data_IF_650194378950
#
_entry.id   IF_650194378950
#
_cell.length_a   1.000
_cell.length_b   1.000
_cell.length_c   1.000
_cell.angle_alpha   90.00
_cell.angle_beta   90.00
_cell.angle_gamma   90.00
#
_symmetry.space_group_name_H-M   'P 1'
#
loop_
_entity.id
_entity.type
_entity.pdbx_description
1 polymer ?
#
# COMPACT_ATOMS: atom_id res chain seq x y z
N UNK A 1 22.31 -22.15 0.87
CA UNK A 1 20.89 -21.83 1.18
C UNK A 1 21.13 -20.37 0.97
N UNK A 2 20.01 -19.54 0.34
CA UNK A 2 20.98 -17.76 0.59
C UNK A 2 20.58 -17.25 1.97
N UNK A 3 21.24 -16.73 2.51
CA UNK A 3 21.12 -15.81 3.64
C UNK A 3 20.71 -14.46 3.63
N UNK A 4 19.30 -14.00 3.68
CA UNK A 4 19.04 -12.94 3.20
C UNK A 4 18.61 -12.04 4.41
N UNK A 5 18.32 -10.40 4.49
CA UNK A 5 18.06 -9.52 5.17
C UNK A 5 17.22 -8.95 4.37
N UNK A 6 15.90 -8.73 5.05
CA UNK A 6 14.73 -7.85 5.21
C UNK A 6 14.96 -6.69 5.86
N UNK A 7 14.53 -5.66 5.13
CA UNK A 7 14.62 -4.51 5.88
C UNK A 7 14.03 -3.37 5.64
N UNK A 8 12.98 -2.93 6.42
CA UNK A 8 12.23 -2.02 6.35
C UNK A 8 11.49 -0.26 7.14
N UNK A 9 11.03 0.08 7.21
CA UNK A 9 10.13 0.96 8.26
C UNK A 9 9.19 0.85 8.22
N UNK A 10 8.28 0.45 9.41
CA UNK A 10 6.53 0.37 9.26
C UNK A 10 6.34 0.24 10.84
N UNK A 11 5.09 0.01 11.16
CA UNK A 11 4.92 -0.23 12.38
C UNK A 11 4.09 -1.98 12.08
N UNK A 12 4.41 -2.77 13.37
CA UNK A 12 4.12 -4.31 13.23
C UNK A 12 3.09 -4.28 14.25
N UNK A 13 2.87 -3.01 14.47
CA UNK A 13 1.22 -3.14 15.78
C UNK A 13 0.43 -2.49 14.60
N UNK A 14 0.39 -1.84 13.53
CA UNK A 14 -0.61 -1.11 12.97
C UNK A 14 0.08 -1.86 11.13
N UNK A 15 -0.76 -2.98 11.19
CA UNK A 15 -0.56 -3.77 9.79
C UNK A 15 -1.25 -3.05 8.95
N UNK A 16 -0.58 -2.19 7.98
CA UNK A 16 -1.35 -1.70 7.09
C UNK A 16 -0.12 -1.43 5.75
N UNK A 17 -0.55 -1.31 4.57
CA UNK A 17 -0.10 -1.09 3.29
C UNK A 17 1.30 -1.70 3.82
N UNK A 18 2.44 -0.72 3.65
CA UNK A 18 3.61 -1.42 3.30
C UNK A 18 4.23 -2.97 3.86
N UNK A 19 3.94 -2.82 5.66
CA UNK A 19 4.13 -4.01 6.39
C UNK A 19 3.36 -5.10 5.73
N UNK A 20 1.66 -5.40 5.83
CA UNK A 20 1.20 -6.19 4.53
C UNK A 20 2.28 -6.49 3.52
N UNK A 21 2.50 -5.77 2.77
CA UNK A 21 3.24 -6.04 1.41
C UNK A 21 4.71 -6.54 1.75
N UNK A 22 5.06 -6.17 2.92
CA UNK A 22 6.53 -6.92 3.10
C UNK A 22 6.41 -8.10 4.12
N UNK A 23 5.67 -8.63 4.76
CA UNK A 23 5.18 -9.62 5.35
C UNK A 23 4.78 -10.87 4.05
N UNK A 24 3.55 -10.18 3.55
CA UNK A 24 3.42 -11.77 2.74
C UNK A 24 4.55 -12.36 1.48
N UNK A 25 5.21 -11.01 1.20
CA UNK A 25 6.37 -11.34 0.49
C UNK A 25 7.13 -12.44 1.23
N UNK A 26 8.15 -11.90 2.43
CA UNK A 26 8.80 -12.70 3.62
C UNK A 26 8.11 -14.03 3.39
N UNK A 27 6.82 -14.24 4.00
CA UNK A 27 6.01 -15.58 3.76
C UNK A 27 6.49 -16.59 2.69
N UNK A 28 6.35 -15.91 1.96
CA UNK A 28 6.71 -16.41 0.15
C UNK A 28 8.08 -17.04 0.32
N UNK A 29 8.68 -15.99 0.38
CA UNK A 29 10.05 -16.66 -0.12
C UNK A 29 10.44 -17.42 1.16
N UNK A 30 10.08 -17.33 2.61
CA UNK A 30 10.27 -18.39 3.38
C UNK A 30 9.79 -19.96 3.06
N UNK A 31 8.48 -19.75 3.00
CA UNK A 31 7.85 -21.00 2.16
C UNK A 31 8.27 -21.37 0.88
N UNK A 32 9.09 -21.02 0.21
CA UNK A 32 9.68 -21.38 -1.23
C UNK A 32 11.31 -22.76 -0.56
N UNK A 33 11.69 -22.47 0.75
CA UNK A 33 12.76 -23.37 1.46
C UNK A 33 14.47 -23.17 0.59
N UNK A 34 14.23 -22.44 0.08
CA UNK A 34 15.72 -21.48 -1.07
C UNK A 34 16.22 -21.21 -0.17
N UNK A 35 15.77 -20.19 1.14
CA UNK A 35 16.85 -19.20 1.85
C UNK A 35 16.44 -19.27 2.87
N UNK A 36 17.36 -18.59 3.65
CA UNK A 36 17.07 -18.19 4.97
C UNK A 36 16.36 -16.98 5.08
N UNK A 37 15.81 -16.26 5.52
CA UNK A 37 15.17 -14.82 6.16
C UNK A 37 14.89 -14.20 7.21
N UNK A 38 16.11 -13.21 7.90
CA UNK A 38 16.17 -12.47 8.81
C UNK A 38 15.12 -11.16 8.34
N UNK A 39 13.80 -10.99 9.45
CA UNK A 39 13.09 -9.44 9.25
C UNK A 39 13.90 -8.64 10.16
N UNK A 40 14.03 -7.35 9.73
CA UNK A 40 14.64 -5.80 10.62
C UNK A 40 14.18 -4.97 10.14
N UNK A 41 12.70 -4.83 11.15
CA UNK A 41 11.60 -3.84 10.89
C UNK A 41 12.01 -2.51 11.95
N UNK A 42 12.39 -1.50 11.05
CA UNK A 42 12.92 -0.45 11.51
C UNK A 42 11.63 0.79 12.54
N UNK A 43 11.39 0.96 13.50
CA UNK A 43 10.43 1.36 13.86
C UNK A 43 10.59 3.19 15.16
N UNK A 44 10.17 3.85 14.59
CA UNK A 44 10.27 5.26 15.79
C UNK A 44 9.19 5.07 16.98
N UNK A 45 9.64 5.67 18.16
CA UNK A 45 8.83 5.87 19.34
C UNK A 45 9.08 7.30 20.04
N UNK A 46 7.88 7.69 20.19
CA UNK A 46 7.96 9.20 20.58
C UNK A 46 9.10 9.06 22.10
N UNK A 47 9.39 10.04 22.45
CA UNK A 47 10.36 9.99 23.67
C UNK A 47 8.68 10.03 24.49
N UNK A 48 9.42 10.15 26.20
CA UNK A 48 8.95 10.36 26.96
C UNK A 48 7.91 11.08 27.18
N UNK A 49 8.98 12.76 27.13
CA UNK A 49 8.20 13.97 26.90
C UNK A 49 7.96 14.04 25.65
N UNK A 50 8.01 13.77 24.81
CA UNK A 50 7.57 14.04 23.13
C UNK A 50 5.65 13.32 23.39
N UNK A 51 5.63 11.89 23.86
CA UNK A 51 4.79 11.52 23.97
C UNK A 51 3.73 12.16 25.17
N UNK A 52 4.14 12.64 26.27
CA UNK A 52 3.37 13.52 27.14
C UNK A 52 2.71 14.88 26.74
N UNK A 53 3.73 15.27 25.53
CA UNK A 53 3.23 16.60 24.85
C UNK A 53 1.78 16.39 23.37
N UNK A 54 2.26 15.35 23.04
CA UNK A 54 1.50 14.67 21.94
C UNK A 54 0.53 14.20 22.15
N UNK A 55 -0.16 13.33 23.37
CA UNK A 55 -0.90 12.48 23.78
C UNK A 55 -0.85 11.01 22.91
N UNK A 56 0.38 10.85 22.59
CA UNK A 56 0.47 9.40 21.86
C UNK A 56 0.45 8.22 22.93
N UNK A 57 -0.07 7.24 22.42
CA UNK A 57 0.42 6.31 23.37
C UNK A 57 1.62 5.81 23.96
N UNK A 58 1.86 4.46 24.72
CA UNK A 58 3.12 4.13 24.91
C UNK A 58 2.97 3.08 23.77
N UNK A 59 4.39 2.86 23.35
CA UNK A 59 4.60 1.49 22.41
C UNK A 59 4.94 0.37 23.33
N UNK A 60 5.04 -0.83 23.48
CA UNK A 60 5.95 -1.91 23.65
C UNK A 60 7.23 -1.72 23.27
N UNK A 61 8.05 -1.35 24.87
CA UNK A 61 9.56 -1.80 24.30
C UNK A 61 9.73 -3.72 23.91
N UNK A 62 9.59 -3.97 22.66
CA UNK A 62 10.22 -5.18 22.41
C UNK A 62 11.23 -5.25 21.66
N UNK A 63 11.84 -5.78 21.57
CA UNK A 63 12.94 -6.16 20.59
C UNK A 63 13.02 -7.18 19.77
N UNK A 64 11.85 -7.62 19.65
CA UNK A 64 11.52 -9.14 18.76
C UNK A 64 9.88 -9.41 18.82
N UNK A 65 9.39 -9.27 17.64
CA UNK A 65 8.01 -10.16 17.94
C UNK A 65 7.91 -11.45 16.91
N UNK A 66 6.68 -12.34 16.96
CA UNK A 66 6.55 -13.27 16.08
C UNK A 66 5.35 -13.31 15.09
N UNK A 67 4.93 -13.21 13.90
CA UNK A 67 3.82 -12.65 13.36
C UNK A 67 3.71 -14.17 12.58
N UNK A 68 2.91 -14.92 12.04
CA UNK A 68 2.71 -16.18 11.11
C UNK A 68 3.76 -16.72 11.58
N UNK A 69 4.82 -17.06 12.48
CA UNK A 69 6.21 -17.99 12.69
C UNK A 69 7.16 -16.98 11.97
N UNK A 70 6.98 -15.80 11.54
CA UNK A 70 8.41 -15.33 10.89
C UNK A 70 8.62 -14.14 12.23
N UNK A 71 9.64 -14.27 12.48
CA UNK A 71 10.24 -12.86 13.69
C UNK A 71 10.99 -12.17 13.08
N UNK A 72 10.55 -10.94 13.32
CA UNK A 72 11.26 -9.43 13.16
C UNK A 72 11.97 -9.36 14.87
N UNK A 73 12.96 -8.86 13.77
CA UNK A 73 14.10 -7.75 14.70
C UNK A 73 13.27 -6.48 14.89
N UNK A 74 13.41 -5.62 15.71
CA UNK A 74 12.52 -4.11 15.95
C UNK A 74 13.38 -3.32 16.43
N UNK A 75 14.00 -2.51 15.39
CA UNK A 75 15.41 -1.75 15.18
C UNK A 75 14.16 -0.14 15.80
N UNK A 76 14.62 -0.01 17.12
CA UNK A 76 14.09 1.14 17.58
C UNK A 76 14.66 2.22 17.78
N UNK A 77 13.96 3.37 17.13
CA UNK A 77 14.51 4.82 17.21
C UNK A 77 13.42 5.68 17.97
N UNK A 78 14.14 6.00 18.88
CA UNK A 78 13.58 7.55 19.50
C UNK A 78 13.61 9.03 18.92
N UNK A 79 12.04 9.14 19.00
CA UNK A 79 11.54 10.31 18.20
C UNK A 79 11.57 11.88 18.68
N UNK A 80 11.69 12.72 18.83
CA UNK A 80 12.04 13.47 19.83
C UNK A 80 10.79 15.29 19.02
N UNK A 81 10.99 15.86 20.22
CA UNK A 81 9.56 17.23 19.47
C UNK A 81 10.64 17.86 17.87
N UNK A 82 11.82 18.03 18.18
CA UNK A 82 12.96 18.39 16.92
C UNK A 82 12.56 17.43 15.76
N UNK A 83 12.99 16.42 16.11
CA UNK A 83 13.09 15.39 15.71
C UNK A 83 11.25 14.93 14.43
N UNK A 84 10.62 15.44 15.15
CA UNK A 84 8.97 15.67 14.52
C UNK A 84 9.23 17.11 14.00
N UNK A 85 9.71 18.00 13.97
CA UNK A 85 9.72 19.68 13.24
C UNK A 85 10.59 19.21 11.98
N UNK A 86 12.14 18.83 12.46
CA UNK A 86 12.85 18.01 11.48
C UNK A 86 12.34 17.19 10.35
N UNK A 87 11.51 16.62 10.49
CA UNK A 87 11.39 15.25 9.43
C UNK A 87 9.72 16.10 8.78
N UNK A 88 8.61 16.99 9.80
CA UNK A 88 7.33 16.62 9.15
C UNK A 88 7.38 18.30 8.49
N UNK A 89 8.38 19.27 9.23
CA UNK A 89 8.42 20.58 8.83
C UNK A 89 9.22 21.08 8.04
N UNK A 90 10.52 20.44 8.32
CA UNK A 90 11.89 20.76 7.10
C UNK A 90 12.06 19.56 5.85
N UNK A 91 11.36 18.87 6.01
CA UNK A 91 11.83 17.35 5.01
C UNK A 91 13.31 17.05 5.11
N UNK A 92 13.45 16.96 6.79
CA UNK A 92 15.35 16.85 6.98
C UNK A 92 15.09 15.09 7.82
N UNK A 93 15.79 14.75 7.64
CA UNK A 93 16.28 13.45 8.34
C UNK A 93 16.39 13.86 10.14
N UNK A 94 16.26 13.19 11.11
CA UNK A 94 16.39 12.97 12.37
C UNK A 94 17.29 13.35 12.84
N UNK A 95 17.51 14.15 14.08
CA UNK A 95 18.88 14.69 14.24
C UNK A 95 19.80 13.61 14.44
N UNK A 96 19.77 12.57 15.52
CA UNK A 96 20.23 12.17 15.25
C UNK A 96 20.27 10.30 14.36
N UNK A 97 19.58 10.71 13.60
CA UNK A 97 19.57 9.35 12.49
C UNK A 97 21.04 8.69 11.78
N UNK A 98 21.52 9.80 11.93
CA UNK A 98 23.18 9.11 10.96
C UNK A 98 23.73 7.89 12.01
N UNK A 99 23.73 9.14 13.20
CA UNK A 99 24.62 7.53 14.46
C UNK A 99 23.93 6.08 14.64
N UNK A 100 22.65 6.71 15.08
CA UNK A 100 21.14 5.39 14.75
C UNK A 100 21.71 4.41 13.12
N UNK A 101 21.73 4.71 12.03
CA UNK A 101 22.29 3.74 11.39
C UNK A 101 23.43 3.22 11.59
N UNK A 102 24.23 4.03 11.87
CA UNK A 102 26.08 3.59 12.00
C UNK A 102 26.07 2.50 13.09
N UNK A 103 24.58 2.05 14.20
CA UNK A 103 25.16 1.50 15.00
C UNK A 103 24.03 -0.06 14.90
N UNK A 104 23.03 0.43 13.90
CA UNK A 104 22.26 -0.58 13.65
C UNK A 104 22.96 -1.33 11.83
N UNK A 105 23.36 -0.70 11.14
CA UNK A 105 23.55 -1.14 10.24
C UNK A 105 24.92 -2.55 10.31
N UNK A 106 25.30 -2.34 11.68
CA UNK A 106 26.17 -3.71 12.09
C UNK A 106 25.20 -5.32 11.73
N UNK A 107 24.05 -5.09 12.40
CA UNK A 107 22.94 -6.47 12.18
C UNK A 107 23.16 -6.92 10.56
N UNK A 108 23.40 -6.37 10.01
CA UNK A 108 23.65 -6.74 8.49
C UNK A 108 25.06 -7.07 7.92
N UNK A 109 25.76 -7.28 8.79
CA UNK A 109 26.89 -8.16 8.28
C UNK A 109 27.08 -9.50 8.24
N UNK A 110 27.48 -9.86 7.11
CA UNK A 110 27.26 -11.27 7.15
C UNK A 110 26.48 -12.06 6.52
N UNK A 111 25.12 -11.16 5.95
CA UNK A 111 24.39 -11.88 4.97
C UNK A 111 24.53 -11.40 3.70
N UNK A 112 24.01 -12.72 2.30
CA UNK A 112 24.55 -13.13 1.33
C UNK A 112 24.30 -11.69 0.43
N UNK A 113 22.40 -10.92 0.47
CA UNK A 113 21.99 -10.30 0.54
C UNK A 113 21.09 -9.31 1.24
N UNK A 114 21.19 -7.85 1.01
CA UNK A 114 20.00 -7.41 1.86
C UNK A 114 18.76 -7.07 0.96
N UNK A 115 17.92 -7.28 1.45
CA UNK A 115 16.56 -7.06 0.47
C UNK A 115 15.87 -5.84 1.31
N UNK A 116 15.69 -4.53 0.96
CA UNK A 116 15.53 -3.68 1.53
C UNK A 116 13.65 -2.75 1.40
N UNK A 117 12.96 -2.12 1.63
CA UNK A 117 11.63 -1.75 1.09
C UNK A 117 11.83 -0.17 1.53
N UNK A 118 11.65 0.57 0.25
CA UNK A 118 11.29 1.97 0.33
C UNK A 118 12.44 2.53 0.83
N UNK A 119 12.59 3.89 0.85
CA UNK A 119 13.51 4.85 1.23
C UNK A 119 14.33 4.44 2.05
N UNK A 120 13.91 4.72 3.32
CA UNK A 120 14.66 4.24 4.52
C UNK A 120 14.99 2.99 4.87
N UNK A 121 14.89 1.88 4.41
CA UNK A 121 15.25 0.24 4.15
C UNK A 121 16.65 0.92 3.41
N UNK A 122 16.39 1.33 2.70
CA UNK A 122 17.34 1.42 1.12
C UNK A 122 19.09 2.44 1.84
N UNK A 123 18.30 2.97 2.44
CA UNK A 123 19.54 3.81 3.24
C UNK A 123 20.86 3.26 4.13
N UNK A 124 19.43 2.11 4.88
CA UNK A 124 20.28 1.16 5.80
C UNK A 124 21.23 0.21 5.13
N UNK A 125 20.32 -0.38 3.71
CA UNK A 125 21.04 -1.23 2.91
C UNK A 125 22.57 -0.37 1.82
N UNK A 126 22.14 0.65 1.71
CA UNK A 126 23.24 1.53 1.42
C UNK A 126 24.70 1.29 2.11
N UNK A 127 24.47 1.99 3.54
CA UNK A 127 25.49 1.97 4.37
C UNK A 127 26.03 0.58 4.90
N UNK A 128 25.11 -0.63 4.49
CA UNK A 128 25.35 -1.93 5.25
C UNK A 128 26.10 -2.70 3.34
N UNK A 129 26.10 -1.91 2.36
CA UNK A 129 27.24 -1.96 1.59
C UNK A 129 28.44 -1.03 1.44
N UNK A 130 28.41 -0.21 1.63
CA UNK A 130 29.64 1.06 2.03
C UNK A 130 30.48 0.33 2.85
N UNK A 131 29.92 -0.41 4.12
CA UNK A 131 30.42 -1.09 5.23
C UNK A 131 31.08 -2.53 4.94
N UNK A 132 30.70 -2.71 4.47
CA UNK A 132 30.72 -4.06 4.73
C UNK A 132 31.05 -5.39 3.12
N UNK A 133 30.01 -4.13 1.98
CA UNK A 133 30.18 -5.02 0.95
C UNK A 133 29.08 -5.66 1.04
N UNK A 134 27.96 -6.10 1.72
CA UNK A 134 26.86 -6.55 1.51
C UNK A 134 25.80 -5.83 0.38
N UNK A 135 26.04 -6.85 -0.51
CA UNK A 135 24.80 -6.33 -1.78
C UNK A 135 23.26 -6.36 -1.31
N UNK A 136 22.65 -5.60 -1.96
CA UNK A 136 21.35 -5.14 -2.04
C UNK A 136 19.91 -4.41 -3.24
N UNK A 137 19.31 -5.01 -2.85
CA UNK A 137 18.16 -4.80 -4.01
C UNK A 137 17.10 -4.19 -2.79
N UNK A 138 16.65 -2.82 -3.65
CA UNK A 138 15.10 -2.01 -3.03
C UNK A 138 13.85 -2.36 -3.93
N UNK A 139 12.93 -2.68 -3.11
CA UNK A 139 11.59 -2.18 -3.99
C UNK A 139 11.04 -1.00 -3.31
N UNK A 140 10.54 -0.14 -4.21
CA UNK A 140 10.11 1.17 -4.45
C UNK A 140 8.79 0.81 -4.41
N UNK A 141 7.54 1.87 -3.59
CA UNK A 141 6.23 1.42 -3.43
C UNK A 141 5.33 2.86 -3.77
N UNK A 142 5.98 3.59 -3.97
CA UNK A 142 4.80 4.72 -4.89
C UNK A 142 5.19 6.18 -4.24
N UNK A 143 5.33 6.34 -3.17
CA UNK A 143 5.50 7.81 -2.25
C UNK A 143 6.94 7.91 -2.56
N UNK A 144 7.56 7.16 -2.24
CA UNK A 144 9.46 7.03 -2.14
C UNK A 144 9.74 7.45 -3.29
N UNK A 145 9.06 7.32 -4.64
CA UNK A 145 10.13 8.07 -5.73
C UNK A 145 9.03 9.21 -6.28
N UNK A 146 7.52 9.02 -6.03
CA UNK A 146 7.08 10.10 -6.84
C UNK A 146 6.23 11.51 -5.99
N UNK A 147 7.12 11.08 -4.96
CA UNK A 147 6.58 12.81 -3.47
C UNK A 147 7.89 12.49 -2.30
N UNK A 148 8.45 11.57 -2.07
CA UNK A 148 9.27 11.86 -0.84
C UNK A 148 10.88 12.63 -1.30
N UNK A 149 11.20 12.30 -2.83
CA UNK A 149 12.42 12.51 -3.12
C UNK A 149 12.25 14.34 -3.36
N UNK A 150 11.18 14.55 -3.75
CA UNK A 150 10.89 15.89 -4.09
C UNK A 150 11.27 17.04 -3.02
N UNK A 151 10.56 16.69 -1.95
CA UNK A 151 10.53 17.61 -0.83
C UNK A 151 11.67 17.97 -0.50
N UNK A 152 12.86 17.82 -0.56
CA UNK A 152 14.12 18.21 -0.34
C UNK A 152 15.11 17.66 -1.14
N UNK A 153 16.19 18.70 -1.56
CA UNK A 153 17.15 18.13 -2.59
C UNK A 153 18.36 17.34 -2.11
N UNK A 154 18.11 17.08 -0.42
CA UNK A 154 19.24 15.99 0.51
C UNK A 154 18.36 14.47 0.53
N UNK A 155 17.35 15.15 0.09
CA UNK A 155 16.05 13.34 0.25
C UNK A 155 16.54 12.93 -1.11
N UNK A 156 16.71 13.92 -2.42
CA UNK A 156 16.79 13.35 -3.90
C UNK A 156 18.03 12.89 -3.93
N UNK A 157 19.03 13.37 -3.36
CA UNK A 157 20.61 13.04 -3.58
C UNK A 157 20.58 11.40 -2.77
N UNK A 158 20.10 11.36 -1.57
CA UNK A 158 20.42 10.52 -0.47
C UNK A 158 19.60 9.21 -1.89
N UNK A 159 18.13 9.53 -2.18
CA UNK A 159 17.28 8.74 -2.71
C UNK A 159 18.15 8.19 -4.49
N UNK A 160 18.93 9.08 -4.85
CA UNK A 160 19.70 8.44 -6.11
C UNK A 160 21.12 7.58 -5.38
N UNK A 161 21.80 7.75 -4.50
CA UNK A 161 22.47 7.43 -4.41
C UNK A 161 22.13 5.64 -3.70
N UNK A 162 21.14 5.72 -2.98
CA UNK A 162 20.32 4.15 -2.85
C UNK A 162 19.91 3.72 -4.22
N UNK A 163 19.79 4.21 -5.35
CA UNK A 163 19.57 3.82 -6.12
C UNK A 163 20.53 3.06 -7.05
N UNK A 164 21.06 4.00 -7.03
CA UNK A 164 22.73 4.14 -8.22
C UNK A 164 23.58 2.42 -7.36
N UNK A 165 23.46 2.35 -6.00
CA UNK A 165 24.22 1.60 -5.64
C UNK A 165 23.67 -0.03 -5.35
N UNK A 166 22.38 0.09 -5.55
CA UNK A 166 22.00 -1.55 -5.55
C UNK A 166 22.09 -2.15 -6.59
N UNK A 167 21.98 -3.32 -6.40
CA UNK A 167 22.31 -4.44 -6.99
C UNK A 167 21.29 -4.60 -8.12
N UNK A 168 19.99 -4.26 -7.92
CA UNK A 168 18.38 -3.95 -8.22
C UNK A 168 17.71 -3.12 -7.46
N UNK A 169 16.85 -2.06 -8.12
CA UNK A 169 15.72 -1.13 -8.25
C UNK A 169 14.54 -2.13 -8.41
N UNK A 170 13.71 -2.82 -7.30
CA UNK A 170 12.51 -3.38 -7.79
C UNK A 170 11.24 -2.39 -8.22
N UNK A 171 10.55 -2.16 -8.74
CA UNK A 171 9.16 -1.28 -8.85
C UNK A 171 8.11 -2.01 -8.93
N UNK A 172 6.62 -1.55 -7.74
CA UNK A 172 5.79 -2.86 -7.63
C UNK A 172 4.69 -2.24 -8.94
N UNK A 173 5.36 -1.20 -9.82
CA UNK A 173 4.14 -0.97 -11.12
C UNK A 173 5.39 -0.66 -12.09
N UNK A 174 4.78 -0.61 -13.72
CA UNK A 174 5.54 0.10 -14.44
C UNK A 174 5.99 1.26 -14.64
N UNK A 175 4.63 2.00 -14.63
CA UNK A 175 4.27 3.66 -14.35
C UNK A 175 5.71 3.91 -12.76
N UNK A 176 6.00 3.25 -11.63
CA UNK A 176 6.19 3.98 -11.04
C UNK A 176 8.17 3.66 -11.40
N UNK A 177 8.26 2.53 -12.25
CA UNK A 177 9.34 2.42 -12.69
C UNK A 177 9.56 3.42 -13.83
N UNK A 178 8.95 3.66 -14.50
CA UNK A 178 9.08 4.79 -15.40
C UNK A 178 9.45 6.15 -14.70
N UNK A 179 8.37 6.73 -13.77
CA UNK A 179 8.67 7.76 -12.90
C UNK A 179 10.12 8.17 -12.07
N UNK A 180 10.39 6.56 -11.77
CA UNK A 180 12.22 6.81 -11.66
C UNK A 180 13.29 7.00 -12.40
N UNK A 181 12.76 7.04 -13.50
CA UNK A 181 14.05 8.11 -14.76
C UNK A 181 14.22 9.46 -14.03
N UNK A 182 12.71 10.31 -13.23
CA UNK A 182 13.67 11.47 -12.90
C UNK A 182 14.69 11.49 -11.65
N UNK A 183 14.96 10.37 -11.50
CA UNK A 183 15.89 10.60 -9.94
C UNK A 183 17.01 10.03 -10.82
N UNK A 184 17.12 9.01 -11.26
CA UNK A 184 18.08 8.20 -11.60
C UNK A 184 18.05 7.30 -13.36
N UNK A 185 18.81 7.61 -14.74
CA UNK A 185 18.40 6.61 -15.62
C UNK A 185 19.53 5.17 -15.70
N UNK A 186 20.42 5.44 -14.93
CA UNK A 186 21.54 4.64 -14.73
C UNK A 186 21.22 3.06 -13.79
N UNK A 187 20.18 3.47 -13.07
CA UNK A 187 20.44 2.40 -12.12
C UNK A 187 18.83 1.44 -12.41
N UNK A 188 20.09 0.13 -12.21
CA UNK A 188 18.87 -1.29 -12.81
C UNK A 188 17.77 -1.31 -12.45
N UNK A 189 17.05 -1.58 -13.35
CA UNK A 189 15.50 -1.32 -12.99
C UNK A 189 14.75 -2.27 -13.20
N UNK A 190 14.15 -2.99 -12.54
CA UNK A 190 12.74 -4.13 -12.84
C UNK A 190 11.59 -3.70 -12.07
N UNK A 191 10.36 -4.73 -12.74
CA UNK A 191 8.77 -4.54 -12.35
C UNK A 191 8.54 -5.79 -11.52
N UNK A 192 8.63 -5.71 -10.48
CA UNK A 192 7.92 -6.90 -9.09
C UNK A 192 6.81 -5.93 -8.83
N UNK A 193 5.56 -6.67 -9.28
CA UNK A 193 4.45 -6.91 -8.53
C UNK A 193 3.86 -6.93 -7.32
N UNK A 194 3.80 -6.38 -6.18
CA UNK A 194 2.81 -6.81 -4.79
C UNK A 194 1.80 -8.34 -5.26
N UNK A 195 1.45 -8.80 -4.82
CA UNK A 195 0.95 -9.95 -4.67
C UNK A 195 -0.64 -9.47 -3.99
N UNK A 196 -2.03 -10.46 -4.53
CA UNK A 196 -2.71 -10.47 -3.68
C UNK A 196 -2.90 -11.61 -2.34
N UNK A 197 -3.81 -11.58 -1.52
CA UNK A 197 -3.63 -12.42 -0.22
C UNK A 197 -4.41 -13.30 -1.06
N UNK A 198 -4.23 -14.93 -1.01
CA UNK A 198 -5.16 -16.32 -1.18
C UNK A 198 -6.31 -16.04 -0.57
N UNK A 199 -6.56 -14.60 0.41
CA UNK A 199 -7.80 -14.74 1.68
C UNK A 199 -8.73 -13.99 0.64
N UNK A 200 -8.47 -12.84 -0.65
CA UNK A 200 -9.55 -12.50 -1.37
C UNK A 200 -10.00 -13.01 -2.64
N UNK A 201 -11.08 -14.43 -2.28
CA UNK A 201 -11.63 -15.06 -3.18
C UNK A 201 -13.09 -14.64 -3.12
N UNK A 202 -13.61 -15.08 -4.29
CA UNK A 202 -14.91 -14.92 -4.29
C UNK A 202 -15.12 -15.98 -3.90
N UNK A 203 -16.61 -15.70 -2.96
CA UNK A 203 -17.34 -16.50 -2.19
C UNK A 203 -18.65 -17.40 -3.03
N UNK A 204 -18.89 -18.82 -2.63
CA UNK A 204 -19.55 -19.29 -3.13
C UNK A 204 -21.23 -17.85 -3.18
N UNK A 205 -22.55 -18.38 -3.82
CA UNK A 205 -23.17 -16.99 -3.93
C UNK A 205 -23.91 -17.44 -3.01
N UNK A 206 -24.97 -18.84 -2.23
CA UNK A 206 -25.04 -18.94 -1.25
C UNK A 206 -24.28 -18.03 0.12
N UNK A 207 -22.73 -18.13 0.00
CA UNK A 207 -22.23 -17.45 1.39
C UNK A 207 -22.31 -15.55 0.91
N UNK A 208 -22.40 -15.46 0.15
CA UNK A 208 -22.51 -13.54 -0.65
C UNK A 208 -23.77 -13.19 0.00
N UNK A 209 -25.27 -14.34 0.22
CA UNK A 209 -26.34 -14.06 0.13
C UNK A 209 -26.57 -13.64 1.26
N UNK A 210 -26.17 -14.99 2.38
CA UNK A 210 -25.90 -14.97 3.46
C UNK A 210 -24.93 -13.51 4.67
N UNK A 211 -24.24 -13.14 3.89
CA UNK A 211 -23.02 -11.92 3.96
C UNK A 211 -23.89 -10.46 3.20
N UNK A 212 -24.35 -10.67 2.68
CA UNK A 212 -25.06 -9.80 2.14
C UNK A 212 -26.52 -9.39 3.19
N UNK A 213 -27.20 -9.84 3.63
CA UNK A 213 -28.22 -10.25 4.22
C UNK A 213 -27.63 -9.76 5.80
N UNK A 214 -26.88 -10.80 6.72
CA UNK A 214 -26.20 -9.54 7.69
C UNK A 214 -25.62 -8.49 7.53
N UNK A 215 -25.09 -7.68 6.25
CA UNK A 215 -25.36 -6.16 6.45
C UNK A 215 -26.69 -5.55 6.14
N UNK A 216 -27.60 -6.20 6.41
CA UNK A 216 -29.20 -5.58 5.90
C UNK A 216 -29.35 -4.80 4.30
N UNK A 217 -28.83 -5.80 3.20
CA UNK A 217 -29.05 -5.73 2.06
C UNK A 217 -29.79 -7.15 1.65
N UNK A 218 -30.59 -6.85 0.68
CA UNK A 218 -31.09 -7.20 0.07
C UNK A 218 -30.62 -8.06 -1.38
N UNK A 219 -31.44 -9.02 -2.45
CA UNK A 219 -31.00 -9.72 -3.27
C UNK A 219 -30.79 -8.65 -4.79
N UNK A 220 -31.93 -7.90 -4.40
CA UNK A 220 -31.40 -6.95 -5.85
C UNK A 220 -30.41 -5.42 -5.69
N UNK A 221 -30.30 -4.98 -3.64
CA UNK A 221 -29.60 -3.88 -4.03
C UNK A 221 -28.56 -4.26 -4.51
N UNK A 222 -27.62 -3.18 -5.37
CA UNK A 222 -26.36 -2.43 -5.36
C UNK A 222 -25.42 -1.89 -4.59
N UNK A 223 -24.26 -2.12 -4.78
CA UNK A 223 -23.17 -1.76 -3.14
C UNK A 223 -22.53 -0.95 -4.80
N UNK A 224 -21.88 0.26 -4.55
CA UNK A 224 -21.35 1.08 -4.90
C UNK A 224 -19.92 1.15 -4.22
N UNK A 225 -18.78 1.00 -3.86
CA UNK A 225 -18.03 1.27 -2.59
C UNK A 225 -16.80 1.90 -3.11
N UNK A 226 -16.33 2.79 -2.02
CA UNK A 226 -15.08 3.44 -2.03
C UNK A 226 -14.15 2.37 -0.97
N UNK A 227 -13.11 1.77 -0.70
CA UNK A 227 -12.33 1.48 0.00
C UNK A 227 -10.46 1.89 -0.09
N UNK A 228 -10.65 2.23 1.03
CA UNK A 228 -9.17 2.93 1.72
C UNK A 228 -9.10 4.06 2.22
N UNK A 229 -8.13 4.39 2.74
CA UNK A 229 -7.92 6.12 3.55
C UNK A 229 -8.59 6.84 2.92
N UNK A 230 -9.53 7.43 3.84
CA UNK A 230 -10.11 8.93 3.69
C UNK A 230 -8.89 9.85 3.99
N UNK A 231 -8.20 10.11 2.73
CA UNK A 231 -7.15 11.22 2.58
C UNK A 231 -7.32 12.19 1.40
N UNK A 232 -6.44 13.03 1.53
CA UNK A 232 -6.64 14.06 -0.24
C UNK A 232 -5.86 13.54 -0.86
N UNK A 233 -5.04 12.55 -1.51
CA UNK A 233 -4.57 11.60 -2.25
C UNK A 233 -5.42 10.78 -2.92
N UNK A 234 -6.64 10.22 -2.35
CA UNK A 234 -7.49 9.26 -2.87
C UNK A 234 -8.64 10.01 -3.45
N UNK A 235 -8.17 11.22 -3.58
CA UNK A 235 -9.64 12.71 -3.98
C UNK A 235 -10.95 12.10 -3.50
N UNK A 236 -11.01 11.72 -2.18
CA UNK A 236 -12.66 11.27 -1.78
C UNK A 236 -13.53 12.70 -1.45
N UNK A 237 -13.36 13.53 -1.72
CA UNK A 237 -14.01 15.20 -2.33
C UNK A 237 -14.42 14.89 -3.59
N UNK A 238 -14.50 14.05 -4.26
CA UNK A 238 -15.49 13.83 -5.55
C UNK A 238 -16.81 13.06 -5.41
N UNK A 239 -16.59 11.77 -4.37
CA UNK A 239 -17.09 11.05 -3.99
C UNK A 239 -18.49 11.31 -3.95
N UNK A 240 -18.70 12.42 -3.26
CA UNK A 240 -20.33 12.54 -3.11
C UNK A 240 -20.97 12.89 -4.71
N UNK A 241 -20.25 14.21 -5.29
CA UNK A 241 -20.66 14.21 -6.69
C UNK A 241 -20.61 12.94 -7.62
N UNK A 242 -20.09 12.42 -7.31
CA UNK A 242 -20.23 11.02 -8.12
C UNK A 242 -20.93 10.16 -7.66
N UNK A 243 -21.44 10.05 -6.29
CA UNK A 243 -22.46 8.85 -6.12
C UNK A 243 -24.15 10.09 -6.51
N UNK A 244 -24.15 11.22 -6.52
CA UNK A 244 -25.29 11.92 -7.27
C UNK A 244 -25.15 11.73 -8.43
N UNK A 245 -23.70 11.43 -9.15
CA UNK A 245 -24.39 11.28 -10.99
C UNK A 245 -24.83 10.39 -10.96
N UNK A 246 -24.24 8.76 -10.35
CA UNK A 246 -24.42 7.52 -10.22
C UNK A 246 -25.66 7.44 -10.12
N UNK A 247 -26.19 7.85 -8.87
CA UNK A 247 -28.19 7.77 -8.30
C UNK A 247 -28.84 8.39 -9.65
N UNK A 248 -27.96 9.28 -10.39
CA UNK A 248 -29.21 10.03 -11.27
C UNK A 248 -29.44 9.32 -12.30
N UNK A 249 -28.09 8.50 -12.63
CA UNK A 249 -28.60 7.30 -13.79
C UNK A 249 -29.09 6.47 -13.99
N UNK A 250 -29.00 5.70 -12.41
CA UNK A 250 -28.96 3.94 -12.29
C UNK A 250 -30.57 4.37 -11.28
N UNK A 251 -31.62 3.27 -11.88
CA UNK A 251 -33.02 3.68 -10.83
C UNK A 251 -33.00 2.32 -9.91
N UNK A 252 -32.26 1.16 -10.00
CA UNK A 252 -32.66 0.43 -9.12
C UNK A 252 -32.22 0.59 -7.59
N UNK A 253 -32.42 -0.30 -6.60
CA UNK A 253 -31.98 -0.16 -5.49
C UNK A 253 -30.83 0.02 -5.35
N UNK A 254 -29.54 1.03 -4.37
CA UNK A 254 -28.25 1.48 -4.83
C UNK A 254 -27.92 1.90 -3.25
N UNK A 255 -27.13 1.08 -2.54
CA UNK A 255 -26.55 1.59 -1.81
C UNK A 255 -24.88 2.17 -1.70
N UNK A 256 -24.60 3.26 -1.02
CA UNK A 256 -23.16 3.13 -1.38
C UNK A 256 -22.14 3.33 0.17
N UNK A 257 -20.93 2.29 -0.19
CA UNK A 257 -20.33 2.03 0.98
C UNK A 257 -19.04 2.83 0.90
N UNK A 258 -18.50 3.89 2.23
CA UNK A 258 -16.78 4.31 2.58
C UNK A 258 -16.72 3.71 3.73
N UNK A 259 -15.96 2.01 3.03
CA UNK A 259 -14.92 1.50 3.82
C UNK A 259 -13.32 2.40 4.15
N UNK A 260 -13.18 2.93 5.27
CA UNK A 260 -11.51 2.90 5.82
C UNK A 260 -11.83 4.26 6.84
N UNK A 261 -10.72 4.75 7.01
CA UNK A 261 -10.75 5.84 7.97
C UNK A 261 -9.56 6.73 7.26
N UNK A 262 -9.63 8.13 7.92
CA UNK A 262 -8.65 8.94 7.84
C UNK A 262 -8.79 10.44 8.03
N UNK A 263 -7.89 11.20 7.74
CA UNK A 263 -7.97 12.73 8.22
C UNK A 263 -8.93 13.59 7.85
N UNK A 264 -9.44 13.18 6.84
CA UNK A 264 -10.73 13.96 5.97
C UNK A 264 -12.04 13.31 6.63
N UNK A 265 -12.21 12.30 6.83
CA UNK A 265 -13.58 11.27 7.53
C UNK A 265 -14.13 12.52 8.14
N UNK A 266 -13.61 13.28 9.23
CA UNK A 266 -14.43 14.43 9.68
C UNK A 266 -15.48 15.24 9.36
N UNK A 267 -15.01 15.57 8.04
CA UNK A 267 -15.36 16.68 6.89
C UNK A 267 -16.26 15.81 5.68
N UNK A 268 -15.74 15.05 5.74
CA UNK A 268 -16.71 13.84 4.32
C UNK A 268 -18.08 13.31 5.01
N UNK A 269 -17.80 12.60 5.95
CA UNK A 269 -19.15 11.55 6.76
C UNK A 269 -20.30 12.63 6.99
N UNK A 270 -19.92 13.93 7.88
CA UNK A 270 -21.01 14.22 8.36
C UNK A 270 -22.14 15.11 6.76
N UNK A 271 -20.96 15.50 5.61
CA UNK A 271 -21.45 16.32 4.37
C UNK A 271 -22.31 15.42 3.89
N UNK A 272 -22.38 14.00 3.38
CA UNK A 272 -22.51 12.67 3.00
C UNK A 272 -23.74 12.09 3.96
N UNK A 273 -23.43 12.30 4.83
CA UNK A 273 -24.98 11.74 5.85
C UNK A 273 -26.16 12.75 5.97
N UNK A 274 -26.05 13.92 5.78
CA UNK A 274 -26.66 15.07 5.65
C UNK A 274 -27.46 15.36 4.55
N UNK A 275 -26.81 14.41 3.60
CA UNK A 275 -27.46 13.98 2.05
C UNK A 275 -28.56 12.84 1.73
N UNK A 276 -29.88 13.46 2.43
CA UNK A 276 -31.07 12.55 2.25
C UNK A 276 -31.15 11.59 0.67
N UNK A 277 -30.62 12.35 -0.06
CA UNK A 277 -30.50 11.54 -1.62
C UNK A 277 -29.65 10.35 -1.71
N UNK A 278 -28.94 10.19 -0.70
CA UNK A 278 -27.76 9.05 -0.93
C UNK A 278 -27.81 8.04 0.05
N UNK A 279 -28.17 6.84 0.23
CA UNK A 279 -27.49 5.99 1.14
C UNK A 279 -26.60 5.42 1.26
N UNK A 280 -25.85 6.44 1.69
CA UNK A 280 -24.22 6.15 2.04
C UNK A 280 -23.90 5.50 3.50
N UNK A 281 -23.10 4.64 3.33
CA UNK A 281 -22.64 3.69 4.97
C UNK A 281 -21.22 3.56 5.09
N UNK A 282 -21.05 4.49 6.23
CA UNK A 282 -19.53 4.66 6.91
C UNK A 282 -19.24 3.33 7.79
N UNK A 283 -18.33 2.47 7.20
CA UNK A 283 -17.27 1.30 8.04
C UNK A 283 -16.42 1.52 8.79
N UNK A 284 -15.75 3.03 8.73
CA UNK A 284 -14.72 2.88 9.51
C UNK A 284 -13.63 2.29 9.05
N UNK A 285 -12.65 1.61 10.05
CA UNK A 285 -11.52 0.62 10.04
C UNK A 285 -12.02 -0.65 9.47
N UNK A 286 -12.23 -1.54 8.72
CA UNK A 286 -12.23 -2.77 9.09
C UNK A 286 -11.27 -3.83 9.04
N UNK A 287 -11.11 -4.62 10.18
CA UNK A 287 -9.83 -5.22 10.19
C UNK A 287 -10.04 -6.41 8.93
N UNK A 288 -8.47 -6.85 9.21
CA UNK A 288 -7.85 -7.27 7.68
C UNK A 288 -8.63 -8.49 7.74
N UNK A 289 -8.95 -9.36 8.60
CA UNK A 289 -9.47 -10.85 8.86
C UNK A 289 -11.38 -10.72 8.11
N UNK A 290 -12.07 -9.51 8.20
CA UNK A 290 -12.89 -9.16 7.92
C UNK A 290 -13.06 -8.62 6.38
N UNK A 291 -12.36 -8.27 5.87
CA UNK A 291 -12.06 -7.61 4.39
C UNK A 291 -12.28 -8.09 3.53
N UNK A 292 -12.57 -9.68 3.20
CA UNK A 292 -12.77 -10.62 2.30
C UNK A 292 -13.72 -10.80 2.05
N UNK A 293 -15.00 -10.79 3.13
CA UNK A 293 -16.30 -10.86 3.76
C UNK A 293 -17.01 -9.28 3.03
N UNK A 294 -16.36 -8.28 3.27
CA UNK A 294 -16.87 -6.96 3.39
C UNK A 294 -16.90 -6.79 1.96
N UNK A 295 -15.50 -7.10 0.64
CA UNK A 295 -15.28 -7.19 -0.90
C UNK A 295 -16.30 -7.97 -1.48
N UNK A 296 -16.55 -8.92 -0.75
CA UNK A 296 -17.90 -9.89 -1.41
C UNK A 296 -19.39 -9.60 -1.17
N UNK A 297 -19.34 -8.33 -0.85
CA UNK A 297 -20.54 -7.86 -1.10
C UNK A 297 -20.81 -6.52 -2.04
N UNK A 298 -19.46 -5.98 -2.27
CA UNK A 298 -19.56 -5.09 -3.50
C UNK A 298 -19.80 -5.51 -4.76
N UNK A 299 -20.14 -4.68 -5.59
CA UNK A 299 -20.72 -5.01 -7.09
C UNK A 299 -19.81 -4.03 -7.72
N UNK A 300 -19.71 -2.93 -7.56
CA UNK A 300 -18.95 -1.99 -7.99
C UNK A 300 -17.70 -0.82 -7.04
N UNK A 301 -16.23 -1.46 -6.99
CA UNK A 301 -15.43 -0.22 -6.08
C UNK A 301 -15.00 0.66 -7.14
N UNK A 302 -14.92 2.20 -6.75
CA UNK A 302 -14.40 3.17 -7.01
C UNK A 302 -13.33 3.76 -6.10
N UNK A 303 -11.97 4.07 -7.45
CA UNK A 303 -10.84 4.39 -6.76
C UNK A 303 -10.43 5.68 -7.99
N UNK A 304 -10.90 7.16 -7.25
CA UNK A 304 -10.40 8.27 -7.90
C UNK A 304 -9.26 8.89 -7.72
N UNK A 305 -8.17 7.62 -7.36
CA UNK A 305 -7.11 8.47 -6.55
C UNK A 305 -5.98 9.54 -7.50
N UNK A 306 -5.58 10.75 -7.01
CA UNK A 306 -4.76 11.42 -7.40
C UNK A 306 -3.36 10.44 -7.93
N UNK A 307 -3.14 9.92 -7.08
CA UNK A 307 -2.08 8.99 -7.49
C UNK A 307 -1.81 7.36 -6.96
N UNK A 308 -1.64 6.79 -7.45
CA UNK A 308 -0.99 5.63 -6.80
C UNK A 308 0.20 4.62 -6.93
N UNK A 309 0.75 3.99 -6.48
CA UNK A 309 2.01 3.23 -6.73
C UNK A 309 1.74 1.64 -7.42
N UNK A 310 1.13 1.41 -6.44
CA UNK A 310 -0.21 -0.27 -7.23
C UNK A 310 -1.10 -0.24 -6.38
N UNK A 311 -2.69 -0.17 -6.81
CA UNK A 311 -3.32 0.08 -5.42
C UNK A 311 -3.86 -1.53 -5.29
N UNK A 312 -3.42 -2.27 -4.51
CA UNK A 312 -3.48 -3.90 -4.38
C UNK A 312 -5.15 -3.79 -4.23
N UNK A 313 -5.98 -3.42 -3.35
CA UNK A 313 -7.35 -2.77 -2.83
C UNK A 313 -8.20 -3.02 -4.20
N UNK A 314 -7.96 -3.05 -5.35
CA UNK A 314 -8.43 -3.17 -6.32
C UNK A 314 -8.48 -4.83 -6.71
N UNK A 315 -6.98 -5.13 -6.79
CA UNK A 315 -7.07 -6.51 -7.28
C UNK A 315 -7.77 -7.46 -6.07
N UNK A 316 -7.66 -6.99 -4.55
CA UNK A 316 -8.58 -7.92 -3.63
C UNK A 316 -9.83 -7.45 -4.25
N UNK A 317 -10.37 -6.56 -4.61
CA UNK A 317 -11.74 -6.58 -4.88
C UNK A 317 -12.22 -6.79 -6.04
N UNK A 318 -11.05 -7.10 -7.01
CA UNK A 318 -11.28 -7.92 -8.06
C UNK A 318 -11.55 -9.57 -8.07
N UNK A 319 -10.76 -9.67 -6.87
CA UNK A 319 -10.43 -11.43 -6.92
C UNK A 319 -11.44 -12.12 -6.01
N UNK A 320 -12.16 -10.69 -5.23
CA UNK A 320 -13.83 -11.26 -4.42
C UNK A 320 -14.96 -11.16 -5.62
N UNK A 321 -14.73 -10.53 -7.05
CA UNK A 321 -16.10 -10.36 -7.89
C UNK A 321 -16.58 -9.37 -7.87
N UNK A 322 -16.08 -8.24 -7.11
CA UNK A 322 -16.25 -6.71 -7.78
C UNK A 322 -15.59 -6.64 -8.85
N UNK A 323 -16.45 -5.57 -9.68
CA UNK A 323 -15.81 -4.84 -10.52
C UNK A 323 -15.40 -3.12 -10.42
N UNK A 324 -14.30 -2.69 -10.98
CA UNK A 324 -13.31 -1.89 -10.39
C UNK A 324 -13.34 -0.85 -11.21
N UNK A 325 -13.44 0.68 -11.38
CA UNK A 325 -13.40 1.79 -11.94
C UNK A 325 -12.36 2.61 -11.23
N UNK A 326 -11.47 3.19 -12.20
CA UNK A 326 -10.30 3.84 -11.56
C UNK A 326 -10.06 5.00 -12.21
N UNK A 327 -9.00 6.15 -11.53
CA UNK A 327 -8.44 7.19 -12.42
C UNK A 327 -6.96 6.42 -12.97
N UNK A 328 -6.86 7.21 -14.28
CA UNK A 328 -5.70 6.98 -14.98
C UNK A 328 -4.68 7.07 -14.47
N UNK A 329 -4.07 6.65 -13.01
CA UNK A 329 -2.72 6.92 -12.43
C UNK A 329 -1.95 5.82 -11.91
N UNK A 330 -0.53 6.60 -12.42
CA UNK A 330 0.37 5.35 -11.53
C UNK A 330 0.08 3.49 -12.01
N UNK A 331 0.21 2.91 -10.98
CA UNK A 331 -0.36 1.12 -11.40
C UNK A 331 -1.75 0.71 -11.53
N UNK A 332 -3.17 2.05 -11.53
CA UNK A 332 -4.31 1.31 -11.54
C UNK A 332 -4.36 0.63 -12.80
N UNK A 333 -3.88 1.33 -14.44
CA UNK A 333 -4.52 0.55 -15.01
C UNK A 333 -3.69 -0.76 -15.55
N UNK A 334 -2.71 -0.92 -14.41
CA UNK A 334 -2.16 -2.21 -14.70
C UNK A 334 -2.79 -3.20 -13.96
N UNK A 335 -3.73 -3.09 -12.87
CA UNK A 335 -4.26 -3.80 -12.12
C UNK A 335 -5.98 -4.24 -12.84
N UNK A 336 -6.22 -2.97 -13.29
CA UNK A 336 -8.06 -3.07 -13.86
C UNK A 336 -8.03 -2.98 -14.84
N UNK A 337 -7.34 -2.80 -15.86
CA UNK A 337 -7.32 -2.70 -17.45
C UNK A 337 -7.39 -1.01 -17.53
N UNK A 338 -6.92 -0.59 -18.87
CA UNK A 338 -7.17 0.50 -19.60
C UNK A 338 -8.30 0.99 -19.53
N UNK A 339 -9.12 -0.01 -20.36
CA UNK A 339 -10.65 0.07 -20.54
C UNK A 339 -11.55 0.61 -19.25
N UNK A 340 -10.67 0.57 -18.06
CA UNK A 340 -11.71 0.53 -16.87
C UNK A 340 -11.54 1.84 -15.80
N UNK A 341 -10.44 2.61 -16.97
CA UNK A 341 -9.96 4.02 -15.71
C UNK A 341 -10.48 5.21 -16.87
N UNK A 342 -10.93 6.38 -16.04
CA UNK A 342 -10.92 7.15 -16.25
C UNK A 342 -9.46 8.58 -16.16
N UNK A 343 -9.69 9.44 -17.58
CA UNK A 343 -8.72 10.17 -17.52
C UNK A 343 -8.81 11.12 -16.32
N UNK A 344 -7.75 11.78 -15.72
CA UNK A 344 -7.87 12.87 -14.14
C UNK A 344 -7.96 14.31 -14.81
N UNK A 345 -8.93 14.31 -15.17
CA UNK A 345 -9.43 15.72 -15.78
C UNK A 345 -10.72 16.32 -15.40
N UNK A 346 -11.58 17.18 -15.86
CA UNK A 346 -12.42 18.06 -15.25
C UNK A 346 -14.40 16.99 -15.73
N UNK A 347 -13.88 15.98 -16.62
CA UNK A 347 -15.02 14.74 -16.67
C UNK A 347 -14.77 13.79 -16.27
N UNK A 348 -13.60 13.76 -15.10
CA UNK A 348 -13.85 12.27 -14.14
C UNK A 348 -14.61 12.05 -13.64
N UNK A 349 -15.79 13.05 -13.05
CA UNK A 349 -17.12 12.16 -12.28
C UNK A 349 -18.00 11.78 -13.34
N UNK A 350 -18.29 12.28 -14.21
CA UNK A 350 -19.29 12.01 -15.69
C UNK A 350 -18.19 10.71 -16.20
N UNK A 351 -17.27 10.51 -16.07
CA UNK A 351 -16.65 9.64 -16.83
C UNK A 351 -17.01 8.28 -15.96
N UNK A 352 -16.51 8.31 -14.68
CA UNK A 352 -16.53 7.05 -13.78
C UNK A 352 -17.95 6.91 -13.41
N UNK A 353 -19.02 7.52 -12.94
CA UNK A 353 -20.41 7.88 -13.13
C UNK A 353 -20.51 6.84 -14.55
N UNK A 354 -20.55 7.08 -15.54
CA UNK A 354 -21.19 6.16 -16.99
C UNK A 354 -20.75 4.67 -17.05
N UNK A 355 -19.49 4.59 -16.61
CA UNK A 355 -18.27 3.17 -16.36
C UNK A 355 -19.08 2.36 -15.20
N UNK A 356 -19.17 3.37 -14.01
CA UNK A 356 -19.82 2.90 -12.82
C UNK A 356 -21.28 1.46 -13.38
N UNK A 357 -22.37 2.60 -14.02
CA UNK A 357 -23.50 2.14 -14.89
C UNK A 357 -23.71 0.92 -15.29
N UNK A 358 -22.35 1.38 -16.40
CA UNK A 358 -22.43 0.21 -17.42
C UNK A 358 -22.37 -0.97 -16.66
N UNK A 359 -21.58 -1.13 -15.51
CA UNK A 359 -20.82 -2.42 -14.44
C UNK A 359 -21.47 -2.90 -13.83
N UNK A 360 -22.82 -1.90 -13.47
CA UNK A 360 -23.92 -2.25 -12.47
C UNK A 360 -24.80 -3.03 -13.67
N UNK A 361 -25.12 -2.68 -14.66
CA UNK A 361 -26.12 -3.60 -15.41
C UNK A 361 -25.62 -4.83 -16.16
N UNK A 362 -24.32 -4.76 -16.43
CA UNK A 362 -23.21 -5.75 -17.47
C UNK A 362 -22.76 -6.62 -16.72
N UNK A 363 -22.32 -6.36 -15.10
CA UNK A 363 -21.43 -7.14 -14.34
C UNK A 363 -20.11 -7.80 -14.79
N UNK A 364 -19.56 -6.89 -15.39
CA UNK A 364 -18.26 -7.61 -16.43
C UNK A 364 -17.46 -8.28 -15.70
N UNK A 365 -16.91 -9.86 -15.89
CA UNK A 365 -15.87 -10.34 -15.23
C UNK A 365 -14.64 -9.70 -15.41
N UNK A 366 -13.73 -8.92 -14.39
CA UNK A 366 -12.45 -8.18 -14.83
C UNK A 366 -11.43 -9.56 -14.12
N UNK A 367 -10.01 -9.70 -14.23
CA UNK A 367 -9.67 -10.58 -14.11
C UNK A 367 -8.13 -9.89 -13.72
N UNK A 368 -7.32 -10.24 -12.35
CA UNK A 368 -6.20 -9.58 -12.15
C UNK A 368 -4.80 -10.48 -12.95
N UNK A 369 -4.16 -9.56 -13.31
CA UNK A 369 -2.93 -10.50 -13.91
C UNK A 369 -2.28 -11.28 -13.24
N UNK A 370 -2.35 -12.63 -13.94
CA UNK A 370 -1.44 -13.51 -13.01
C UNK A 370 -0.07 -13.28 -12.14
N UNK A 371 0.77 -11.99 -12.58
CA UNK A 371 2.03 -11.76 -12.09
C UNK A 371 1.62 -11.13 -10.85
N UNK A 372 0.67 -10.96 -10.38
CA UNK A 372 0.27 -9.84 -9.27
C UNK A 372 -0.04 -11.46 -8.38
N UNK A 373 0.61 -12.52 -8.02
CA UNK A 373 0.49 -13.23 -7.01
C UNK A 373 1.73 -13.13 -5.91
N UNK A 374 1.58 -13.88 -4.72
CA UNK A 374 3.08 -13.22 -3.63
C UNK A 374 4.29 -14.46 -4.46
N UNK A 375 3.65 -15.90 -4.69
CA UNK A 375 4.01 -16.63 -5.17
C UNK A 375 4.93 -16.74 -6.44
N UNK A 376 4.59 -15.67 -7.37
CA UNK A 376 5.01 -15.30 -8.84
C UNK A 376 6.21 -14.26 -8.48
N UNK A 377 5.52 -13.08 -7.29
CA UNK A 377 6.79 -12.29 -6.55
C UNK A 377 8.20 -12.84 -6.22
N UNK A 378 7.79 -13.75 -5.22
CA UNK A 378 8.70 -14.44 -4.65
C UNK A 378 9.85 -15.35 -5.60
N UNK A 379 8.81 -16.01 -6.47
CA UNK A 379 9.97 -16.83 -7.08
C UNK A 379 11.02 -15.59 -8.30
N UNK A 380 10.23 -14.55 -8.90
CA UNK A 380 11.07 -13.50 -9.79
C UNK A 380 11.76 -12.97 -8.74
N UNK A 381 11.78 -12.47 -7.59
CA UNK A 381 13.06 -12.16 -6.76
C UNK A 381 14.02 -13.24 -6.56
N UNK A 382 13.54 -14.60 -6.15
CA UNK A 382 14.68 -15.25 -5.89
C UNK A 382 15.30 -15.72 -7.33
N UNK A 383 14.86 -15.66 -8.49
CA UNK A 383 15.60 -16.29 -9.60
C UNK A 383 16.37 -14.81 -9.78
N UNK A 384 15.57 -13.77 -9.82
CA UNK A 384 16.95 -12.88 -10.25
C UNK A 384 18.19 -12.63 -8.84
N UNK A 385 18.24 -13.06 -7.75
CA UNK A 385 18.96 -13.12 -6.87
C UNK A 385 20.16 -14.33 -7.03
N UNK A 386 19.39 -15.41 -7.52
CA UNK A 386 19.83 -16.38 -7.94
C UNK A 386 21.28 -15.68 -9.31
N UNK A 387 20.92 -15.18 -9.68
CA UNK A 387 21.38 -14.87 -11.23
C UNK A 387 22.33 -13.24 -10.78
N UNK A 388 22.78 -13.11 -9.69
CA UNK A 388 23.92 -11.97 -9.18
C UNK A 388 24.76 -13.00 -8.58
#
# INVERSE_FOLDING_TARGET
>A
MLKLAVIFESSPFDRKGLFNAVHNRVKHLVESGECEVDVFCIHSRDTALTRRLRHTPEVPSVSEISIDGIRYNLLWYDFSLLDHALVYKLHRKPFFFGKYLSRAVGMLKGYDHVLAHSFTGGLFALEAFRRFGVPYSVTWHGSDVHTHPWRNPLILKDTRAVMENASCNFYVSSALRAESDKISVSARKEVLYNGVSDDFVRFSDNRRESLREKYGLYLEDKVVAFVGSIVAVKNVSVLQPLFHEIRSRYDGPLTFWMVGDGKLRGSVEPAMIADESLDVRFWGNVPSEDMPSVMNCIDVMVLPSLNEGLPLVCAEAINCGASVVGSDVGGVPEVIGRENVVPLDCDLVNGMATKVVEMLDSAPVQVVPASMSWKSTAQKELSYLKSL
#
